data_IF_272433621042
#
_entry.id   IF_272433621042
#
_cell.length_a   1.000
_cell.length_b   1.000
_cell.length_c   1.000
_cell.angle_alpha   90.00
_cell.angle_beta   90.00
_cell.angle_gamma   90.00
#
_symmetry.space_group_name_H-M   'P 1'
#
loop_
_entity.id
_entity.type
_entity.pdbx_description
1 polymer ?
#
# COMPACT_ATOMS: atom_id res chain seq x y z
N UNK A 1 -24.62 -16.89 -7.39
CA UNK A 1 -22.86 -17.30 -8.01
C UNK A 1 -22.84 -17.04 -6.84
N UNK A 2 -21.82 -18.04 -6.02
CA UNK A 2 -21.18 -18.07 -4.45
C UNK A 2 -20.04 -16.86 -4.81
N UNK A 3 -19.62 -16.72 -3.61
CA UNK A 3 -18.33 -15.86 -3.24
C UNK A 3 -17.27 -16.23 -4.17
N UNK A 4 -17.26 -17.42 -4.20
CA UNK A 4 -16.22 -18.85 -4.41
C UNK A 4 -15.97 -18.30 -6.31
N UNK A 5 -16.65 -18.17 -6.69
CA UNK A 5 -16.45 -17.94 -8.41
C UNK A 5 -16.50 -16.92 -8.61
N UNK A 6 -16.10 -15.46 -7.95
CA UNK A 6 -16.12 -13.85 -8.59
C UNK A 6 -14.69 -13.31 -8.56
N UNK A 7 -14.00 -14.37 -7.47
CA UNK A 7 -12.03 -13.90 -7.27
C UNK A 7 -11.84 -14.21 -9.17
N UNK A 8 -11.90 -15.51 -9.20
CA UNK A 8 -11.11 -15.83 -10.11
C UNK A 8 -11.66 -15.45 -11.83
N UNK A 9 -12.92 -15.10 -11.27
CA UNK A 9 -13.57 -14.22 -12.90
C UNK A 9 -13.28 -12.82 -12.50
N UNK A 10 -13.03 -12.22 -11.62
CA UNK A 10 -12.34 -10.51 -11.41
C UNK A 10 -10.96 -10.76 -12.08
N UNK A 11 -9.86 -11.40 -11.69
CA UNK A 11 -8.96 -12.52 -12.16
C UNK A 11 -8.67 -12.15 -13.34
N UNK A 12 -9.47 -13.16 -14.28
CA UNK A 12 -9.23 -13.40 -15.80
C UNK A 12 -9.84 -11.94 -16.11
N UNK A 13 -11.20 -11.22 -16.08
CA UNK A 13 -11.66 -9.81 -16.50
C UNK A 13 -10.26 -9.08 -16.38
N UNK A 14 -9.41 -8.75 -15.45
CA UNK A 14 -8.32 -8.19 -15.58
C UNK A 14 -7.03 -8.46 -16.90
N UNK A 15 -7.39 -9.51 -17.39
CA UNK A 15 -6.59 -9.48 -18.83
C UNK A 15 -7.05 -9.51 -19.66
N UNK A 16 -8.46 -9.09 -19.63
CA UNK A 16 -9.52 -9.46 -20.92
C UNK A 16 -9.57 -7.97 -21.94
N UNK A 17 -9.40 -6.43 -20.75
CA UNK A 17 -9.58 -5.25 -21.26
C UNK A 17 -10.78 -5.12 -21.73
N UNK A 18 -11.99 -5.46 -21.54
CA UNK A 18 -13.16 -5.61 -22.15
C UNK A 18 -13.85 -4.02 -21.67
N UNK A 19 -14.26 -3.10 -22.30
CA UNK A 19 -14.78 -2.02 -22.67
C UNK A 19 -15.64 -1.80 -21.34
N UNK A 20 -16.80 -2.75 -21.39
CA UNK A 20 -17.74 -2.86 -19.74
C UNK A 20 -17.36 -3.51 -18.92
N UNK A 21 -16.22 -3.81 -18.83
CA UNK A 21 -15.84 -4.77 -17.81
C UNK A 21 -15.94 -3.46 -16.41
N UNK A 22 -15.04 -2.12 -16.53
CA UNK A 22 -14.82 -1.56 -15.50
C UNK A 22 -16.26 -1.09 -15.20
N UNK A 23 -17.26 -0.45 -16.09
CA UNK A 23 -18.62 -0.01 -15.54
C UNK A 23 -19.07 -0.97 -14.55
N UNK A 24 -19.21 -2.86 -14.90
CA UNK A 24 -19.61 -3.61 -13.89
C UNK A 24 -18.94 -3.84 -13.09
N UNK A 25 -17.87 -3.45 -12.78
CA UNK A 25 -17.13 -3.69 -11.33
C UNK A 25 -17.24 -2.44 -10.89
N UNK A 26 -17.51 -0.68 -11.13
CA UNK A 26 -17.98 0.18 -10.17
C UNK A 26 -19.33 -0.21 -9.68
N UNK A 27 -20.50 -0.42 -10.31
CA UNK A 27 -21.14 -0.81 -9.72
C UNK A 27 -21.71 -2.05 -8.77
N UNK A 28 -20.50 -2.63 -9.28
CA UNK A 28 -20.56 -3.82 -8.13
C UNK A 28 -19.93 -3.32 -7.16
N UNK A 29 -18.87 -2.30 -6.74
CA UNK A 29 -18.39 -1.43 -5.47
C UNK A 29 -19.61 -0.88 -4.63
N UNK A 30 -20.75 -0.51 -5.48
CA UNK A 30 -22.01 0.29 -5.00
C UNK A 30 -23.10 -0.57 -4.05
N UNK A 31 -22.48 -2.33 -3.65
CA UNK A 31 -23.25 -3.34 -3.42
C UNK A 31 -22.98 -3.42 -2.48
N UNK A 32 -23.48 -3.93 -1.20
CA UNK A 32 -23.12 -4.57 -0.08
C UNK A 32 -21.78 -6.02 -0.18
N UNK A 33 -22.21 -6.16 -1.74
CA UNK A 33 -21.79 -7.56 -1.42
C UNK A 33 -20.14 -7.29 -1.80
N UNK A 34 -19.70 -6.14 -2.44
CA UNK A 34 -18.24 -5.37 -2.40
C UNK A 34 -17.77 -5.82 -1.10
N UNK A 35 -18.52 -5.59 -0.03
CA UNK A 35 -17.62 -5.83 1.24
C UNK A 35 -17.16 -6.93 1.65
N UNK A 36 -17.52 -8.38 0.99
CA UNK A 36 -17.54 -9.46 1.47
C UNK A 36 -16.07 -9.91 0.06
N UNK A 37 -15.66 -8.93 -0.55
CA UNK A 37 -15.24 -9.42 -2.34
C UNK A 37 -13.95 -8.01 -1.91
N UNK A 38 -13.13 -7.66 -1.40
CA UNK A 38 -12.38 -6.42 -1.13
C UNK A 38 -11.25 -6.99 -1.49
N UNK A 39 -10.65 -8.18 -1.09
CA UNK A 39 -9.22 -8.97 -1.70
C UNK A 39 -9.41 -8.87 -3.21
N UNK A 40 -10.32 -9.69 -3.71
CA UNK A 40 -10.18 -9.76 -5.46
C UNK A 40 -10.41 -8.34 -5.82
N UNK A 41 -11.23 -7.73 -5.61
CA UNK A 41 -11.64 -6.78 -5.96
C UNK A 41 -10.11 -5.62 -6.20
N UNK A 42 -9.34 -5.83 -5.28
CA UNK A 42 -8.05 -4.73 -5.02
C UNK A 42 -7.01 -5.66 -5.87
N UNK A 43 -6.89 -6.86 -6.49
CA UNK A 43 -6.60 -8.10 -7.46
C UNK A 43 -6.56 -7.13 -8.52
N UNK A 44 -8.18 -7.47 -9.04
CA UNK A 44 -8.73 -6.32 -10.21
C UNK A 44 -8.22 -5.40 -10.24
N UNK A 45 -8.03 -4.73 -9.39
CA UNK A 45 -7.85 -3.11 -9.48
C UNK A 45 -6.67 -2.55 -9.51
N UNK A 46 -5.79 -3.58 -9.05
CA UNK A 46 -3.92 -3.48 -8.52
C UNK A 46 -3.57 -3.83 -10.61
N UNK A 47 -4.01 -4.95 -11.02
CA UNK A 47 -3.70 -5.67 -12.29
C UNK A 47 -4.13 -4.39 -13.37
N UNK A 48 -5.36 -3.81 -13.60
CA UNK A 48 -6.16 -2.71 -14.02
C UNK A 48 -5.44 -1.38 -13.64
N UNK A 49 -4.35 -0.81 -12.88
CA UNK A 49 -4.08 0.71 -12.29
C UNK A 49 -4.41 2.26 -13.08
N UNK A 50 -4.54 1.50 -14.04
CA UNK A 50 -4.99 2.98 -14.87
C UNK A 50 -6.36 3.05 -14.45
N UNK A 51 -7.45 2.38 -13.90
CA UNK A 51 -8.81 2.63 -13.03
C UNK A 51 -8.38 3.60 -12.23
N UNK A 52 -7.29 3.96 -10.88
CA UNK A 52 -7.08 4.32 -9.83
C UNK A 52 -6.82 6.37 -10.42
N UNK A 53 -7.19 6.28 -12.00
CA UNK A 53 -7.13 7.67 -12.13
C UNK A 53 -8.18 8.02 -12.68
N UNK A 54 -9.17 7.13 -12.64
CA UNK A 54 -10.55 7.20 -12.88
C UNK A 54 -11.48 8.09 -11.09
N UNK A 55 -12.05 9.09 -11.60
CA UNK A 55 -12.77 9.49 -10.53
C UNK A 55 -14.00 9.21 -9.66
N UNK A 56 -14.27 8.03 -10.55
CA UNK A 56 -15.91 7.32 -10.40
C UNK A 56 -15.16 6.22 -9.59
N UNK A 57 -14.19 5.68 -9.93
CA UNK A 57 -13.75 4.49 -9.59
C UNK A 57 -12.82 4.74 -8.09
N UNK A 58 -11.99 5.60 -8.09
CA UNK A 58 -11.43 6.02 -6.49
C UNK A 58 -12.25 6.27 -5.95
N UNK A 59 -13.49 7.19 -6.17
CA UNK A 59 -14.53 7.59 -5.39
C UNK A 59 -15.31 6.36 -5.01
N UNK A 60 -15.69 5.25 -5.30
CA UNK A 60 -16.15 4.16 -5.42
C UNK A 60 -15.48 3.66 -4.33
N UNK A 61 -14.05 3.27 -4.72
CA UNK A 61 -13.15 2.45 -3.70
C UNK A 61 -13.11 2.93 -1.84
N UNK A 62 -13.15 4.43 -2.33
CA UNK A 62 -12.93 5.15 -0.71
C UNK A 62 -14.36 4.76 0.19
N UNK A 63 -15.49 4.86 -0.98
CA UNK A 63 -16.72 4.59 -0.77
C UNK A 63 -17.14 3.30 0.15
N UNK A 64 -16.51 2.42 -0.37
CA UNK A 64 -16.17 0.90 0.02
C UNK A 64 -15.76 1.12 1.76
N UNK A 65 -14.51 1.50 1.54
CA UNK A 65 -13.73 1.81 3.02
C UNK A 65 -14.32 2.57 3.84
N UNK A 66 -15.45 3.23 3.41
CA UNK A 66 -16.42 3.82 4.71
C UNK A 66 -17.71 3.22 4.97
N UNK A 67 -18.03 2.24 4.46
CA UNK A 67 -19.22 1.98 4.25
C UNK A 67 -19.48 0.88 5.50
N UNK A 68 -20.23 0.92 6.68
CA UNK A 68 -20.72 0.35 8.07
C UNK A 68 -19.80 -1.33 7.63
N UNK A 69 -20.57 -2.01 7.08
CA UNK A 69 -20.46 -3.16 6.41
C UNK A 69 -19.04 -3.55 6.30
N UNK A 70 -17.97 -2.43 5.70
CA UNK A 70 -16.45 -2.98 5.27
C UNK A 70 -16.06 -3.36 6.88
N UNK A 71 -15.27 -4.81 6.89
CA UNK A 71 -14.69 -4.48 8.23
C UNK A 71 -12.94 -3.92 8.37
N UNK A 72 -12.74 -3.19 9.28
CA UNK A 72 -11.77 -2.32 9.94
C UNK A 72 -10.42 -2.34 9.04
N UNK A 73 -10.11 -4.10 9.04
CA UNK A 73 -8.95 -4.50 8.60
C UNK A 73 -8.71 -4.15 7.07
N UNK A 74 -10.06 -5.07 6.24
CA UNK A 74 -10.32 -4.30 4.81
C UNK A 74 -10.97 -2.77 4.46
N UNK A 75 -10.95 -2.32 5.03
CA UNK A 75 -10.96 -0.58 5.01
C UNK A 75 -9.84 -0.01 4.91
N UNK A 76 -8.95 -0.28 5.78
CA UNK A 76 -7.67 0.03 5.58
C UNK A 76 -6.69 -0.45 4.36
N UNK A 77 -6.68 -2.07 4.23
CA UNK A 77 -6.39 -2.61 3.30
C UNK A 77 -6.50 -1.71 1.38
N UNK A 78 -7.63 -1.50 1.96
CA UNK A 78 -8.08 -0.71 0.34
C UNK A 78 -7.45 0.96 -0.10
N UNK A 79 -7.57 1.69 1.58
CA UNK A 79 -6.68 2.79 1.20
C UNK A 79 -5.23 2.85 1.40
N UNK A 80 -4.42 1.94 1.81
CA UNK A 80 -2.71 1.35 2.05
C UNK A 80 -2.49 0.79 0.28
N UNK A 81 -3.47 0.38 -0.22
CA UNK A 81 -3.56 -0.27 -1.65
C UNK A 81 -3.43 0.97 -2.51
N UNK A 82 -4.78 1.84 -2.73
CA UNK A 82 -4.31 3.49 -3.36
C UNK A 82 -3.18 4.58 -2.58
N UNK A 83 -2.62 3.94 -1.28
CA UNK A 83 -1.47 5.19 -1.37
C UNK A 83 -0.11 4.61 -2.23
N UNK A 84 -0.03 3.11 -2.79
CA UNK A 84 1.35 2.98 -3.37
C UNK A 84 0.92 3.33 -4.88
N UNK A 85 -0.12 3.97 -5.19
CA UNK A 85 -0.36 4.41 -6.62
C UNK A 85 -0.58 6.22 -6.82
N UNK A 86 -0.05 6.60 -7.58
CA UNK A 86 -0.46 7.90 -7.99
C UNK A 86 -1.89 8.60 -8.23
N UNK A 87 -2.65 8.14 -7.30
CA UNK A 87 -3.84 8.95 -7.57
C UNK A 87 -3.98 10.64 -7.00
N UNK A 88 -5.10 11.14 -7.78
CA UNK A 88 -5.92 12.25 -7.62
C UNK A 88 -6.84 12.51 -6.64
N UNK A 89 -6.64 13.30 -5.24
CA UNK A 89 -7.68 13.28 -4.44
C UNK A 89 -7.84 14.38 -4.42
N UNK A 90 -9.26 15.10 -4.73
CA UNK A 90 -10.20 15.85 -4.80
C UNK A 90 -11.69 16.14 -4.80
N UNK A 91 -12.47 16.95 -4.41
CA UNK A 91 -13.66 17.11 -4.95
C UNK A 91 -14.69 15.97 -4.10
N UNK A 92 -15.19 14.91 -4.45
CA UNK A 92 -15.97 14.21 -3.56
C UNK A 92 -14.74 13.12 -2.53
N UNK A 93 -14.02 12.71 -3.44
CA UNK A 93 -13.12 11.90 -3.25
C UNK A 93 -12.07 12.17 -1.87
N UNK A 94 -12.02 13.79 -1.94
CA UNK A 94 -11.30 14.28 -0.63
C UNK A 94 -12.41 14.08 0.41
N UNK A 95 -13.28 14.53 0.42
CA UNK A 95 -14.34 14.75 1.69
C UNK A 95 -15.00 13.45 2.22
N UNK A 96 -14.76 12.47 1.12
CA UNK A 96 -15.18 10.75 1.58
C UNK A 96 -13.78 10.72 2.61
N UNK A 97 -12.81 10.82 2.11
CA UNK A 97 -11.05 10.67 3.27
C UNK A 97 -11.40 11.78 4.44
N UNK A 98 -12.04 12.79 4.42
CA UNK A 98 -11.90 13.74 5.25
C UNK A 98 -12.75 12.99 6.40
N UNK A 99 -14.03 12.27 6.22
CA UNK A 99 -14.66 11.87 7.07
C UNK A 99 -14.17 10.95 7.64
N UNK A 100 -13.36 10.07 7.17
CA UNK A 100 -12.94 9.03 8.05
C UNK A 100 -11.52 9.60 8.63
N UNK A 101 -11.18 11.05 8.78
CA UNK A 101 -10.26 11.55 9.96
C UNK A 101 -10.93 11.65 11.22
N UNK A 102 -12.28 11.21 11.62
CA UNK A 102 -13.15 11.40 12.62
C UNK A 102 -12.71 10.01 13.24
N UNK A 103 -12.72 9.26 12.43
CA UNK A 103 -12.67 7.65 12.52
C UNK A 103 -12.41 7.11 13.79
N UNK A 104 -13.38 6.45 14.88
CA UNK A 104 -12.74 5.40 16.17
C UNK A 104 -10.90 4.92 16.14
N UNK A 105 -11.13 4.51 15.03
CA UNK A 105 -10.28 3.20 14.37
C UNK A 105 -9.02 3.87 14.23
N UNK A 106 -7.76 3.74 14.77
CA UNK A 106 -6.70 4.33 15.10
C UNK A 106 -5.99 4.34 13.46
N UNK A 107 -5.68 2.91 12.72
CA UNK A 107 -5.14 2.62 11.76
C UNK A 107 -5.92 3.14 10.59
N UNK A 108 -7.22 2.70 10.28
CA UNK A 108 -7.78 3.76 9.14
C UNK A 108 -8.27 5.02 8.97
N UNK A 109 -7.77 5.49 11.01
CA UNK A 109 -7.65 7.38 10.28
C UNK A 109 -6.16 7.48 9.72
N UNK A 110 -5.48 6.86 9.98
CA UNK A 110 -3.76 6.83 9.42
C UNK A 110 -3.80 6.58 8.29
N UNK A 111 -4.70 5.46 7.84
CA UNK A 111 -4.56 5.01 6.28
C UNK A 111 -5.21 6.36 5.16
N UNK A 112 -6.25 6.48 5.76
CA UNK A 112 -6.28 8.27 5.23
C UNK A 112 -5.76 9.06 5.20
N UNK A 113 -4.99 9.77 6.22
CA UNK A 113 -4.05 10.72 6.25
C UNK A 113 -2.99 10.22 5.58
N UNK A 114 -2.25 8.84 5.67
CA UNK A 114 -1.48 8.78 4.57
C UNK A 114 -1.98 9.06 2.95
N UNK A 115 -3.17 8.65 2.57
CA UNK A 115 -3.43 8.66 1.55
C UNK A 115 -3.65 10.36 0.84
N UNK A 116 -4.17 11.21 2.03
CA UNK A 116 -4.20 12.58 1.71
C UNK A 116 -2.99 12.97 1.39
N UNK A 117 -2.19 12.84 2.53
CA UNK A 117 -0.74 13.29 2.60
C UNK A 117 0.31 12.75 1.08
N UNK A 118 -0.04 11.59 0.47
CA UNK A 118 0.55 11.11 -0.59
C UNK A 118 -0.22 11.99 -1.98
N UNK A 119 -1.24 12.63 -2.00
CA UNK A 119 -1.69 13.31 -2.68
C UNK A 119 -1.56 14.95 -2.44
N UNK A 120 -0.57 15.11 -1.75
CA UNK A 120 -0.43 16.19 -1.46
C UNK A 120 -0.97 17.37 -0.34
N UNK A 121 -2.14 16.78 0.43
CA UNK A 121 -2.36 17.44 1.12
C UNK A 121 -1.68 17.89 2.55
N UNK A 122 -1.18 19.02 2.70
CA UNK A 122 0.01 19.41 3.78
C UNK A 122 -0.86 19.60 5.41
N UNK A 123 -2.31 19.62 5.43
CA UNK A 123 -2.73 19.14 6.42
C UNK A 123 -2.64 17.99 7.26
N UNK A 124 -3.45 17.33 5.98
CA UNK A 124 -3.33 15.31 6.32
C UNK A 124 -1.64 15.09 7.10
N UNK A 125 -0.46 15.53 6.17
CA UNK A 125 0.89 15.40 6.31
C UNK A 125 1.09 15.52 7.71
N UNK A 126 0.77 17.04 7.92
CA UNK A 126 1.50 17.95 9.36
C UNK A 126 0.77 16.87 10.57
N UNK A 127 -0.31 16.54 10.59
CA UNK A 127 -1.58 15.74 11.63
C UNK A 127 -0.73 14.60 11.74
N UNK A 128 -0.29 13.57 10.74
CA UNK A 128 -0.08 12.56 10.77
C UNK A 128 1.52 12.28 10.99
N UNK A 129 2.41 13.27 10.73
CA UNK A 129 3.79 13.43 10.99
C UNK A 129 3.90 13.84 12.66
N UNK A 130 2.84 14.89 13.60
CA UNK A 130 2.79 15.31 14.41
C UNK A 130 2.73 13.56 15.84
N UNK A 131 1.95 13.05 14.96
CA UNK A 131 1.05 12.02 15.87
C UNK A 131 2.64 10.68 16.29
N UNK A 132 3.53 10.45 14.59
CA UNK A 132 4.72 10.09 14.44
C UNK A 132 5.75 10.81 15.37
N UNK A 133 6.08 11.43 15.10
CA UNK A 133 7.18 12.49 16.70
C UNK A 133 6.61 12.10 17.62
N UNK A 134 4.91 12.38 18.29
CA UNK A 134 5.30 11.99 19.33
C UNK A 134 5.46 10.53 20.06
N UNK A 135 5.15 9.64 19.32
CA UNK A 135 5.28 8.18 19.52
C UNK A 135 6.39 7.94 19.84
N UNK A 136 7.84 8.64 18.83
CA UNK A 136 9.42 8.01 18.96
C UNK A 136 9.64 9.41 20.04
N UNK A 137 8.99 10.34 20.69
CA UNK A 137 9.31 11.25 22.15
C UNK A 137 8.91 10.13 23.12
N UNK A 138 8.16 9.58 23.02
CA UNK A 138 7.81 8.31 23.52
C UNK A 138 8.68 7.18 23.93
N UNK A 139 8.46 6.50 22.61
CA UNK A 139 9.41 5.19 23.20
C UNK A 139 10.68 5.50 21.86
N UNK A 140 11.90 6.21 22.47
CA UNK A 140 12.91 6.59 21.16
C UNK A 140 13.74 5.79 21.12
N UNK A 141 13.66 4.18 21.62
CA UNK A 141 15.14 3.26 21.39
C UNK A 141 13.49 2.04 20.76
N UNK A 142 12.45 2.22 20.55
CA UNK A 142 11.27 1.26 19.77
C UNK A 142 11.58 1.67 18.83
N UNK A 143 12.40 0.22 17.66
CA UNK A 143 12.25 0.13 16.47
C UNK A 143 11.27 0.08 16.14
N UNK A 144 9.86 -0.51 16.43
CA UNK A 144 8.50 -0.67 15.79
C UNK A 144 8.29 0.76 15.34
N UNK A 145 8.32 1.82 16.16
CA UNK A 145 7.83 3.04 15.64
C UNK A 145 8.78 3.65 14.41
N UNK A 146 9.89 3.33 14.37
CA UNK A 146 10.68 3.64 13.56
C UNK A 146 10.35 2.98 11.86
N UNK A 147 10.46 1.87 12.10
CA UNK A 147 9.63 0.86 10.84
C UNK A 147 8.65 1.16 10.46
N UNK A 148 7.51 1.76 11.43
CA UNK A 148 6.39 2.58 11.01
C UNK A 148 5.73 3.38 10.73
N UNK A 149 6.92 4.36 11.03
CA UNK A 149 7.36 5.59 10.51
C UNK A 149 7.90 5.93 9.05
N UNK A 150 9.02 4.73 8.75
CA UNK A 150 8.98 4.36 7.76
C UNK A 150 8.29 3.94 6.76
N UNK A 151 7.52 3.21 7.66
CA UNK A 151 6.92 2.45 6.59
C UNK A 151 5.54 3.35 5.48
N UNK A 152 4.68 4.97 6.32
CA UNK A 152 4.42 5.71 6.34
C UNK A 152 4.89 6.78 5.41
N UNK A 153 6.36 7.18 5.85
CA UNK A 153 7.36 7.84 4.48
C UNK A 153 7.14 7.36 3.39
N UNK A 154 7.57 5.98 2.71
CA UNK A 154 7.45 4.94 1.68
C UNK A 154 5.98 5.81 1.17
N UNK A 155 5.32 5.57 1.74
CA UNK A 155 3.42 5.61 1.19
C UNK A 155 3.19 7.09 0.34
N UNK A 156 4.03 7.91 1.46
CA UNK A 156 4.09 9.48 1.41
C UNK A 156 4.61 10.05 0.41
N UNK A 157 5.48 8.67 -0.72
CA UNK A 157 7.19 9.08 -1.37
C UNK A 157 7.79 9.75 -1.20
N UNK A 158 8.49 10.23 0.51
CA UNK A 158 9.63 10.76 0.83
C UNK A 158 10.65 9.57 1.48
N UNK A 159 10.96 8.59 0.27
CA UNK A 159 12.08 7.22 0.25
C UNK A 159 13.19 7.84 1.07
N UNK A 160 13.47 9.02 0.95
CA UNK A 160 14.86 9.04 1.61
C UNK A 160 14.52 9.01 2.79
N UNK A 161 13.80 9.62 3.76
CA UNK A 161 13.45 9.48 5.41
C UNK A 161 12.85 8.03 5.36
N UNK A 162 12.18 7.39 4.50
CA UNK A 162 11.80 5.99 4.91
C UNK A 162 12.96 5.03 5.17
N UNK A 163 14.24 5.39 3.90
CA UNK A 163 15.62 4.76 4.25
C UNK A 163 16.07 5.20 5.79
N UNK A 164 16.23 6.09 6.24
CA UNK A 164 16.71 6.68 7.63
C UNK A 164 16.11 6.12 8.52
N UNK A 165 14.73 5.97 8.93
CA UNK A 165 13.72 5.71 9.75
C UNK A 165 13.83 3.91 9.51
N UNK A 166 13.75 3.26 8.56
CA UNK A 166 14.21 1.52 8.25
C UNK A 166 15.74 1.43 8.98
N UNK A 167 16.90 2.02 8.73
CA UNK A 167 17.76 1.87 8.73
C UNK A 167 18.41 2.42 10.83
N UNK A 168 17.39 3.41 11.26
CA UNK A 168 17.19 3.62 12.74
C UNK A 168 16.48 1.69 13.35
N UNK A 169 15.26 1.77 13.03
CA UNK A 169 14.91 0.46 13.50
C UNK A 169 15.91 -0.60 12.44
N UNK A 170 16.45 -0.93 11.97
CA UNK A 170 17.09 -2.60 11.71
C UNK A 170 18.60 -2.10 13.33
N UNK A 171 19.18 -0.91 13.37
CA UNK A 171 19.84 -0.64 14.58
C UNK A 171 19.79 -0.64 15.69
N UNK A 172 18.38 -0.69 16.20
CA UNK A 172 17.43 -0.49 17.18
C UNK A 172 16.93 -2.06 17.89
N UNK A 173 16.76 -2.87 16.52
CA UNK A 173 16.87 -4.60 17.08
C UNK A 173 17.15 -5.01 17.20
N UNK A 174 16.99 -6.08 18.56
CA UNK A 174 18.16 -7.04 18.90
C UNK A 174 17.16 -8.23 18.23
N UNK A 175 18.26 -9.12 17.29
CA UNK A 175 18.01 -10.32 16.61
C UNK A 175 17.89 -10.00 14.93
N UNK A 176 18.01 -11.09 13.82
CA UNK A 176 17.99 -11.16 12.55
C UNK A 176 16.57 -11.16 12.42
N UNK A 177 16.10 -11.83 12.73
CA UNK A 177 14.49 -12.01 12.68
C UNK A 177 13.33 -11.03 12.28
N UNK A 178 13.74 -10.15 13.20
CA UNK A 178 12.79 -8.91 13.25
C UNK A 178 13.18 -7.50 12.04
N UNK A 179 14.45 -8.00 11.40
CA UNK A 179 15.00 -6.58 10.32
C UNK A 179 14.14 -7.14 8.97
N UNK A 180 13.52 -8.13 8.86
CA UNK A 180 13.45 -8.37 7.23
C UNK A 180 12.53 -7.38 6.64
N UNK A 181 11.30 -7.11 7.60
CA UNK A 181 10.38 -5.72 6.97
C UNK A 181 11.20 -4.65 6.70
N UNK A 182 12.46 -4.34 7.80
CA UNK A 182 13.04 -3.10 7.25
C UNK A 182 14.09 -2.94 6.35
N UNK A 183 14.40 -4.09 6.15
CA UNK A 183 15.23 -4.48 5.05
C UNK A 183 14.69 -3.90 3.49
N UNK A 184 13.33 -4.77 3.73
CA UNK A 184 12.42 -4.47 2.32
C UNK A 184 11.92 -3.76 2.12
N UNK A 185 11.35 -2.42 3.33
CA UNK A 185 11.19 -0.80 2.96
C UNK A 185 12.32 -0.58 2.66
N UNK A 186 13.20 -0.49 2.81
CA UNK A 186 14.72 -0.03 2.06
C UNK A 186 14.68 -0.37 0.72
N UNK A 187 14.53 -1.53 0.24
CA UNK A 187 14.80 -2.03 -0.59
C UNK A 187 13.58 -1.73 -1.84
N UNK A 188 12.08 -1.53 -1.20
CA UNK A 188 11.37 -0.56 -2.22
C UNK A 188 11.51 1.02 -2.36
N UNK A 189 12.33 1.27 -0.98
CA UNK A 189 12.40 3.06 -0.96
C UNK A 189 13.80 2.86 -2.68
N UNK A 190 14.68 2.66 -2.54
CA UNK A 190 15.80 2.31 -3.67
C UNK A 190 14.93 2.25 -4.89
N UNK A 191 14.01 0.88 -5.37
CA UNK A 191 13.70 0.94 -6.37
C UNK A 191 12.70 1.62 -6.79
N UNK A 192 12.24 2.50 -6.07
CA UNK A 192 11.32 3.75 -6.44
C UNK A 192 12.41 5.00 -6.72
N UNK A 193 13.62 5.07 -6.10
CA UNK A 193 14.35 6.03 -6.20
C UNK A 193 15.17 5.60 -7.54
N UNK A 194 14.72 4.30 -8.61
CA UNK A 194 15.58 3.83 -9.58
C UNK A 194 16.66 3.76 -8.96
N UNK A 195 17.21 3.70 -7.86
CA UNK A 195 18.44 2.90 -7.24
C UNK A 195 18.93 1.41 -6.64
N UNK A 196 18.51 0.81 -8.17
CA UNK A 196 18.55 -0.87 -8.30
C UNK A 196 19.70 -1.45 -7.54
N UNK A 197 20.92 -1.55 -7.96
CA UNK A 197 21.64 -2.01 -7.29
C UNK A 197 21.78 -1.71 -6.01
N UNK A 198 21.50 -0.63 -5.13
CA UNK A 198 21.27 -0.55 -3.59
C UNK A 198 19.73 -1.38 -2.94
N UNK A 199 18.91 -1.76 -4.28
CA UNK A 199 17.55 -2.33 -3.89
C UNK A 199 18.04 -3.86 -3.48
N UNK A 200 18.60 -4.48 -5.15
CA UNK A 200 19.23 -5.98 -4.99
C UNK A 200 20.02 -5.89 -3.92
N UNK A 201 21.01 -5.47 -3.21
CA UNK A 201 21.35 -5.45 -2.15
C UNK A 201 20.68 -5.24 -0.89
N UNK A 202 19.94 -4.87 -0.40
CA UNK A 202 18.97 -5.03 0.42
C UNK A 202 18.34 -6.25 0.49
N UNK A 203 17.76 -6.26 -0.94
CA UNK A 203 16.61 -8.07 -0.96
C UNK A 203 17.57 -9.23 -0.75
N UNK A 204 19.30 -9.29 -0.69
CA UNK A 204 20.05 -10.23 -0.76
C UNK A 204 20.36 -10.53 0.61
N UNK A 205 20.13 -9.22 1.42
CA UNK A 205 20.67 -8.92 3.02
C UNK A 205 19.64 -9.15 3.67
N UNK A 206 18.22 -9.26 3.15
CA UNK A 206 17.14 -9.33 3.76
C UNK A 206 16.90 -10.69 4.64
N UNK A 207 16.75 -10.65 5.73
CA UNK A 207 16.36 -12.36 6.79
C UNK A 207 15.12 -12.40 6.49
N UNK A 208 14.74 -12.99 5.13
CA UNK A 208 13.67 -12.83 5.11
C UNK A 208 13.28 -14.49 4.09
N UNK A 209 11.95 -15.27 4.25
CA UNK A 209 12.26 -16.57 3.32
C UNK A 209 12.41 -16.01 1.80
N UNK A 210 12.35 -17.42 1.25
CA UNK A 210 12.73 -17.22 -0.44
C UNK A 210 11.02 -17.39 -0.78
N UNK A 211 10.18 -17.86 -0.22
CA UNK A 211 8.96 -17.34 -0.81
C UNK A 211 8.53 -16.13 -0.73
N UNK A 212 8.79 -15.23 0.79
CA UNK A 212 8.67 -14.04 0.90
C UNK A 212 9.52 -13.11 -0.61
N UNK A 213 10.52 -13.15 -0.53
CA UNK A 213 11.39 -12.76 -1.88
C UNK A 213 10.85 -12.98 -3.56
N UNK A 214 9.77 -14.21 -3.28
CA UNK A 214 9.00 -14.38 -4.89
C UNK A 214 7.37 -13.50 -4.87
N UNK A 215 7.02 -13.69 -3.81
CA UNK A 215 5.95 -12.85 -3.34
C UNK A 215 5.93 -11.23 -3.79
N UNK A 216 7.22 -10.94 -3.73
CA UNK A 216 7.87 -9.27 -3.92
C UNK A 216 7.55 -9.15 -5.32
N UNK A 217 7.55 -10.30 -6.01
CA UNK A 217 7.82 -9.97 -7.92
C UNK A 217 6.36 -9.34 -8.26
N UNK A 218 5.60 -9.53 -7.15
CA UNK A 218 3.70 -8.69 -7.32
C UNK A 218 3.83 -7.42 -6.86
N UNK A 219 4.97 -6.78 -5.97
CA UNK A 219 4.70 -5.47 -5.67
C UNK A 219 5.09 -4.75 -6.60
N UNK A 220 4.65 -3.53 -7.04
CA UNK A 220 4.65 -2.39 -7.86
C UNK A 220 5.92 -1.52 -8.14
N UNK A 221 6.85 -1.95 -6.63
CA UNK A 221 7.97 -1.10 -6.39
C UNK A 221 9.04 -1.71 -7.67
N UNK A 222 8.61 -3.01 -7.38
CA UNK A 222 9.93 -3.97 -8.20
C UNK A 222 9.60 -4.32 -9.59
N UNK A 223 8.61 -3.52 -10.27
CA UNK A 223 7.74 -3.75 -11.44
C UNK A 223 9.16 -3.10 -12.48
N UNK A 224 9.94 -2.28 -12.36
CA UNK A 224 10.95 -2.19 -13.18
C UNK A 224 12.16 -3.37 -12.81
N UNK A 225 12.60 -3.64 -12.15
CA UNK A 225 13.73 -4.57 -11.54
C UNK A 225 13.50 -5.53 -12.14
N UNK A 226 12.18 -6.58 -12.62
CA UNK A 226 12.08 -7.24 -13.02
C UNK A 226 11.91 -7.54 -14.11
N UNK A 227 12.29 -6.76 -14.76
CA UNK A 227 12.21 -6.42 -16.46
C UNK A 227 13.70 -6.38 -16.96
N UNK A 228 14.94 -6.79 -15.38
CA UNK A 228 16.24 -6.56 -15.81
C UNK A 228 16.67 -7.46 -15.41
N UNK A 229 18.43 -7.00 -15.45
CA UNK A 229 19.00 -7.87 -14.69
C UNK A 229 18.76 -8.44 -13.27
N UNK A 230 18.62 -7.17 -12.90
CA UNK A 230 17.95 -7.55 -11.32
C UNK A 230 16.54 -8.20 -10.78
N UNK A 231 15.72 -8.58 -11.71
CA UNK A 231 15.10 -10.20 -11.13
C UNK A 231 15.59 -11.45 -10.52
N UNK A 232 16.98 -11.54 -10.77
CA UNK A 232 17.56 -12.63 -9.69
C UNK A 232 17.15 -12.29 -8.20
N UNK A 233 17.16 -11.29 -8.02
CA UNK A 233 16.72 -11.03 -6.97
C UNK A 233 15.32 -11.60 -6.06
N UNK A 234 14.65 -12.06 -7.17
CA UNK A 234 13.09 -12.22 -6.68
C UNK A 234 13.51 -13.95 -6.55
N UNK A 235 14.04 -14.77 -6.58
CA UNK A 235 14.66 -16.03 -6.87
C UNK A 235 13.54 -16.51 -7.46
N UNK A 236 12.66 -16.29 -8.65
CA UNK A 236 11.51 -16.87 -9.64
C UNK A 236 12.07 -17.87 -10.21
N UNK A 237 11.53 -19.07 -10.13
CA UNK A 237 12.05 -20.34 -11.07
C UNK A 237 11.78 -20.01 -12.50
N UNK A 238 12.93 -20.58 -13.34
CA UNK A 238 13.04 -19.85 -14.50
C UNK A 238 11.99 -21.14 -15.44
#
# INVERSE_FOLDING_TARGET
VEVVHVGPLLKGLAQVERKEVPSCVSQLLATERATTLVAPLLDYYSASSKLFNDEEHLLALIQLACQPATDGSDAVKILDTLSEFDVTVKGATKRALDALRESSQLKLRESALVLLARSKDKGARRSLMQAFDERVKYSPASSSVYSQRGDVYYLIAEYQKAIKDYKTAISLQRGLASKGGAHLGIARSYARLKRYPDAEEYLSAAPVSMTTLRELANDPAFKVMLETKYRRAFHLRE
#
